data_IF_915048240109
#
_entry.id   IF_915048240109
#
_cell.length_a   1.000
_cell.length_b   1.000
_cell.length_c   1.000
_cell.angle_alpha   90.00
_cell.angle_beta   90.00
_cell.angle_gamma   90.00
#
_symmetry.space_group_name_H-M   'P 1'
#
loop_
_entity.id
_entity.type
_entity.pdbx_description
1 polymer ?
#
# COMPACT_ATOMS: atom_id res chain seq x y z
N UNK A 1 47.55 16.15 -32.49
CA UNK A 1 46.47 16.18 -32.89
C UNK A 1 45.91 15.30 -31.10
N UNK A 2 45.04 16.57 -31.17
CA UNK A 2 44.24 16.42 -29.87
C UNK A 2 42.57 15.53 -30.09
N UNK A 3 42.67 14.08 -29.25
CA UNK A 3 41.24 13.86 -29.29
C UNK A 3 40.59 13.98 -27.84
N UNK A 4 39.19 14.66 -28.18
CA UNK A 4 38.35 15.06 -27.54
C UNK A 4 37.36 13.79 -27.54
N UNK A 5 37.67 13.10 -25.99
CA UNK A 5 36.46 11.89 -25.65
C UNK A 5 35.22 13.37 -24.78
N UNK A 6 34.00 12.89 -25.23
CA UNK A 6 32.79 13.31 -24.91
C UNK A 6 32.11 12.04 -24.20
N UNK A 7 32.15 12.42 -23.34
CA UNK A 7 31.24 11.64 -21.92
C UNK A 7 30.13 12.07 -22.34
N UNK A 8 28.59 11.53 -23.03
CA UNK A 8 27.56 11.53 -22.79
C UNK A 8 27.46 10.83 -21.52
N UNK A 9 26.62 11.50 -20.39
CA UNK A 9 25.62 11.02 -18.89
C UNK A 9 25.19 10.81 -18.80
N UNK A 10 24.79 9.50 -19.80
CA UNK A 10 22.97 9.76 -19.84
C UNK A 10 22.17 9.61 -18.08
N UNK A 11 21.53 10.47 -18.06
CA UNK A 11 20.83 10.46 -16.40
C UNK A 11 19.63 9.78 -16.78
N UNK A 12 19.68 9.11 -16.43
CA UNK A 12 18.60 7.71 -16.28
C UNK A 12 17.09 8.33 -14.79
N UNK A 13 16.57 9.35 -15.29
CA UNK A 13 15.34 10.04 -14.99
C UNK A 13 14.28 8.63 -14.43
N UNK A 14 14.76 7.96 -13.45
CA UNK A 14 13.96 7.00 -13.04
C UNK A 14 12.30 7.67 -12.10
N UNK A 15 11.95 7.78 -13.13
CA UNK A 15 9.89 8.54 -12.60
C UNK A 15 9.65 7.09 -11.95
N UNK A 16 10.38 6.65 -10.68
CA UNK A 16 10.07 5.80 -9.53
C UNK A 16 8.05 6.64 -8.87
N UNK A 17 7.05 5.91 -9.85
CA UNK A 17 5.57 6.10 -9.19
C UNK A 17 5.70 6.43 -8.47
N UNK A 18 5.19 6.89 -7.17
CA UNK A 18 4.93 6.81 -5.74
C UNK A 18 4.13 5.39 -5.32
N UNK A 19 3.49 5.27 -6.19
CA UNK A 19 2.68 3.86 -6.79
C UNK A 19 3.39 2.71 -6.90
N UNK A 20 4.35 2.94 -7.26
CA UNK A 20 5.55 1.71 -7.60
C UNK A 20 6.10 0.65 -6.80
N UNK A 21 6.11 -0.03 -6.63
CA UNK A 21 6.72 -0.97 -5.69
C UNK A 21 8.56 -1.36 -5.35
N UNK A 22 8.59 -0.79 -4.23
CA UNK A 22 10.03 -1.19 -3.63
C UNK A 22 10.13 -1.50 -1.83
N UNK A 23 10.23 -3.54 -2.15
CA UNK A 23 10.66 -3.77 -0.74
C UNK A 23 11.62 -2.63 0.21
N UNK A 24 10.93 -2.29 1.61
CA UNK A 24 11.52 -1.51 2.11
C UNK A 24 12.84 -2.03 2.71
N UNK A 25 14.21 -1.48 3.32
CA UNK A 25 15.02 -1.67 3.66
C UNK A 25 14.91 -2.63 5.15
N UNK A 26 13.92 -2.26 5.87
CA UNK A 26 13.65 -2.51 7.15
C UNK A 26 13.54 -4.15 6.93
N UNK A 27 12.51 -4.16 5.86
CA UNK A 27 12.39 -5.73 5.57
C UNK A 27 13.25 -6.64 5.28
N UNK A 28 14.49 -5.68 4.64
CA UNK A 28 14.91 -6.95 3.20
C UNK A 28 15.76 -7.91 4.22
N UNK A 29 15.45 -8.41 5.70
CA UNK A 29 15.54 -9.77 6.42
C UNK A 29 14.60 -10.75 5.93
N UNK A 30 13.62 -10.28 5.33
CA UNK A 30 12.25 -10.70 5.36
C UNK A 30 12.89 -11.82 3.68
N UNK A 31 12.34 -13.20 4.08
CA UNK A 31 12.06 -13.89 3.06
C UNK A 31 10.93 -13.28 2.04
N UNK A 32 11.15 -13.32 1.04
CA UNK A 32 10.35 -12.74 -0.06
C UNK A 32 9.71 -14.46 -0.67
N UNK A 33 8.03 -14.01 -0.57
CA UNK A 33 7.24 -15.43 -1.52
C UNK A 33 6.91 -14.50 -2.63
N UNK A 34 6.73 -14.92 -3.64
CA UNK A 34 6.15 -14.28 -4.89
C UNK A 34 4.51 -15.64 -5.26
N UNK A 35 3.71 -14.76 -5.59
CA UNK A 35 2.30 -15.56 -6.05
C UNK A 35 2.41 -15.59 -7.16
N UNK A 36 2.27 -16.57 -8.00
CA UNK A 36 1.99 -17.46 -9.11
C UNK A 36 1.41 -16.59 -10.24
N UNK A 37 0.11 -16.23 -9.80
CA UNK A 37 -0.91 -16.10 -10.71
C UNK A 37 -0.76 -14.01 -10.57
N UNK A 38 -0.12 -13.79 -9.29
CA UNK A 38 -0.31 -12.17 -9.18
C UNK A 38 1.45 -11.66 -9.18
N UNK A 39 1.67 -11.63 -10.36
CA UNK A 39 3.23 -11.02 -10.42
C UNK A 39 3.66 -10.07 -9.63
N UNK A 40 2.79 -9.02 -9.00
CA UNK A 40 3.16 -7.95 -8.21
C UNK A 40 2.36 -7.94 -6.78
N UNK A 41 2.11 -9.09 -6.20
CA UNK A 41 1.80 -9.44 -5.34
C UNK A 41 2.69 -10.38 -4.60
N UNK A 42 3.07 -9.79 -2.94
CA UNK A 42 4.56 -10.09 -2.54
C UNK A 42 3.88 -11.00 -0.74
N UNK A 43 4.12 -11.63 -0.47
CA UNK A 43 4.06 -11.69 0.73
C UNK A 43 5.76 -11.92 1.42
N UNK A 44 6.41 -10.93 2.76
CA UNK A 44 7.33 -10.93 3.32
C UNK A 44 7.25 -11.61 4.61
N UNK A 45 8.15 -12.82 4.70
CA UNK A 45 7.97 -13.56 5.60
C UNK A 45 9.53 -13.86 6.88
N UNK A 46 9.27 -13.86 7.75
CA UNK A 46 10.71 -14.56 8.35
C UNK A 46 10.67 -15.55 8.75
N UNK A 47 11.89 -15.75 8.12
CA UNK A 47 12.40 -16.86 8.04
C UNK A 47 12.26 -18.60 9.25
N UNK A 48 12.04 -18.19 10.33
CA UNK A 48 11.55 -19.08 11.19
C UNK A 48 10.41 -19.53 11.26
N UNK A 49 9.27 -18.89 10.65
CA UNK A 49 8.56 -19.55 9.86
C UNK A 49 8.42 -19.81 8.56
N UNK A 50 7.34 -20.89 8.05
CA UNK A 50 7.30 -21.70 6.84
C UNK A 50 8.04 -22.85 7.02
N UNK A 51 7.58 -24.03 7.71
CA UNK A 51 7.23 -25.41 6.71
C UNK A 51 6.67 -24.76 5.07
N UNK A 52 7.43 -24.48 4.67
CA UNK A 52 6.90 -24.67 2.94
C UNK A 52 6.07 -26.22 2.23
N UNK A 53 4.62 -25.69 2.99
CA UNK A 53 4.05 -26.50 2.30
C UNK A 53 3.80 -26.13 0.66
N UNK A 54 3.77 -27.09 -0.10
CA UNK A 54 3.91 -27.19 -1.79
C UNK A 54 2.32 -27.50 -1.54
N UNK A 55 1.47 -26.22 -1.36
CA UNK A 55 0.03 -26.05 -1.40
C UNK A 55 -0.56 -25.06 -2.06
N UNK A 56 -0.11 -24.98 -3.49
CA UNK A 56 -0.70 -24.29 -4.71
C UNK A 56 -1.78 -25.51 -5.19
N UNK A 57 -2.90 -25.14 -3.97
CA UNK A 57 -4.12 -26.05 -4.70
C UNK A 57 -5.47 -25.08 -4.82
N UNK A 58 -5.01 -24.68 -6.31
CA UNK A 58 -6.69 -23.97 -6.41
C UNK A 58 -7.72 -24.35 -5.88
N UNK A 59 -8.50 -23.46 -5.11
CA UNK A 59 -9.24 -23.94 -4.48
C UNK A 59 -10.41 -22.39 -5.35
N UNK A 60 -11.16 -23.15 -6.49
CA UNK A 60 -12.28 -22.57 -7.10
C UNK A 60 -13.44 -22.57 -6.47
N UNK A 61 -14.02 -21.93 -5.83
CA UNK A 61 -15.22 -22.23 -5.40
C UNK A 61 -15.82 -20.68 -5.53
N UNK A 62 -17.07 -20.35 -6.30
CA UNK A 62 -17.91 -19.71 -6.51
C UNK A 62 -17.03 -18.21 -7.67
N UNK A 63 -16.21 -18.37 -8.49
CA UNK A 63 -15.19 -17.49 -9.66
C UNK A 63 -14.39 -16.88 -8.75
N UNK A 64 -14.31 -17.13 -7.29
CA UNK A 64 -12.87 -16.55 -6.73
C UNK A 64 -11.86 -17.71 -6.87
N UNK A 65 -10.81 -16.90 -6.92
CA UNK A 65 -9.03 -17.42 -7.09
C UNK A 65 -8.43 -17.04 -5.62
N UNK A 66 -8.29 -18.31 -4.98
CA UNK A 66 -7.71 -18.09 -3.76
C UNK A 66 -6.30 -18.87 -3.96
N UNK A 67 -5.21 -18.31 -3.90
CA UNK A 67 -3.86 -18.61 -3.58
C UNK A 67 -3.39 -18.88 -2.33
N UNK A 68 -3.14 -20.28 -1.99
CA UNK A 68 -2.57 -20.38 -0.64
C UNK A 68 -1.16 -19.95 -0.59
N UNK A 69 -0.62 -19.20 0.58
CA UNK A 69 0.60 -18.69 0.50
C UNK A 69 1.78 -19.82 1.30
N UNK A 70 0.85 -20.11 2.34
CA UNK A 70 1.35 -20.88 3.55
C UNK A 70 1.16 -20.41 5.03
N UNK A 71 1.17 -21.46 5.75
CA UNK A 71 1.10 -21.56 6.93
C UNK A 71 2.34 -20.70 7.82
N UNK A 72 1.57 -19.16 8.48
CA UNK A 72 2.33 -18.55 9.14
C UNK A 72 1.99 -18.21 10.94
N UNK A 73 2.73 -17.90 11.80
CA UNK A 73 2.60 -17.89 12.93
C UNK A 73 2.83 -16.02 13.41
N UNK A 74 2.26 -14.93 12.54
CA UNK A 74 2.57 -13.55 13.33
C UNK A 74 3.86 -13.33 14.24
N UNK A 75 3.35 -14.02 15.57
CA UNK A 75 4.18 -13.98 17.07
C UNK A 75 4.27 -15.26 17.76
N UNK A 76 5.46 -15.84 17.93
CA UNK A 76 5.85 -16.82 18.49
C UNK A 76 5.11 -17.14 19.47
N UNK A 77 4.36 -16.22 20.33
CA UNK A 77 3.84 -16.12 21.63
C UNK A 77 2.32 -15.76 21.56
N UNK A 78 1.58 -16.15 20.17
CA UNK A 78 0.47 -16.42 19.74
C UNK A 78 0.14 -18.03 19.82
N UNK A 79 -0.71 -18.12 20.35
CA UNK A 79 -1.22 -19.44 20.90
C UNK A 79 -2.17 -20.13 19.44
N UNK A 80 -2.22 -19.61 18.35
CA UNK A 80 -3.10 -20.09 16.71
C UNK A 80 -1.69 -19.80 16.06
N UNK A 81 -1.67 -20.95 14.95
CA UNK A 81 -1.34 -20.80 13.89
C UNK A 81 -2.22 -20.28 12.58
N UNK A 82 -1.86 -19.89 11.50
CA UNK A 82 -2.98 -19.24 10.76
C UNK A 82 -2.27 -19.69 9.12
N UNK A 83 -3.06 -20.10 8.21
CA UNK A 83 -2.62 -19.74 6.81
C UNK A 83 -3.29 -19.23 6.15
N UNK A 84 -2.23 -18.53 5.65
CA UNK A 84 -2.42 -17.52 4.42
C UNK A 84 -2.55 -17.33 3.27
N UNK A 85 -3.36 -16.99 2.86
CA UNK A 85 -4.10 -17.09 1.94
C UNK A 85 -3.64 -15.23 0.83
N UNK A 86 -3.75 -15.55 -0.20
CA UNK A 86 -4.41 -14.38 -1.34
C UNK A 86 -5.41 -13.97 -2.17
N UNK A 87 -6.10 -13.22 -2.04
CA UNK A 87 -7.27 -13.35 -2.94
C UNK A 87 -7.27 -11.97 -3.59
N UNK A 88 -7.75 -11.97 -5.43
CA UNK A 88 -8.49 -11.04 -6.16
C UNK A 88 -9.71 -11.45 -6.21
N UNK A 89 -10.53 -9.93 -5.67
CA UNK A 89 -12.37 -10.28 -6.13
C UNK A 89 -12.79 -9.18 -7.54
N UNK A 90 -13.68 -9.61 -7.65
CA UNK A 90 -14.32 -8.82 -8.93
C UNK A 90 -14.18 -7.19 -8.95
N UNK A 91 -13.82 -7.27 -7.78
CA UNK A 91 -14.24 -5.41 -7.53
C UNK A 91 -12.86 -4.74 -6.97
N UNK A 92 -11.55 -5.64 -7.97
CA UNK A 92 -10.43 -4.69 -6.64
C UNK A 92 -10.14 -5.27 -5.26
N UNK A 93 -10.83 -5.90 -4.76
CA UNK A 93 -10.66 -6.02 -3.27
C UNK A 93 -9.69 -6.99 -3.22
N UNK A 94 -8.69 -6.70 -3.56
CA UNK A 94 -7.28 -7.78 -3.55
C UNK A 94 -6.86 -7.61 -1.73
N UNK A 95 -6.87 -8.58 -1.18
CA UNK A 95 -6.79 -8.71 -0.01
C UNK A 95 -5.88 -10.12 0.31
N UNK A 96 -5.32 -10.01 1.66
CA UNK A 96 -4.82 -11.42 2.52
C UNK A 96 -5.82 -12.11 3.08
N UNK A 97 -6.07 -13.07 2.89
CA UNK A 97 -7.22 -14.05 3.67
C UNK A 97 -6.27 -14.61 4.79
N UNK A 98 -6.92 -14.24 5.86
CA UNK A 98 -6.12 -15.41 6.89
C UNK A 98 -7.17 -16.83 8.06
N UNK A 99 -6.49 -18.04 7.51
CA UNK A 99 -7.25 -18.39 8.30
C UNK A 99 -6.94 -19.52 9.47
N UNK A 100 -7.51 -19.22 10.70
CA UNK A 100 -6.99 -19.83 11.98
C UNK A 100 -7.14 -21.05 12.06
N UNK A 101 -6.50 -21.81 12.68
CA UNK A 101 -5.96 -23.50 12.56
C UNK A 101 -7.41 -24.24 13.75
N UNK A 102 -7.90 -24.97 13.39
CA UNK A 102 -9.05 -25.48 14.81
C UNK A 102 -8.72 -26.76 14.80
N UNK A 103 -8.26 -27.74 15.40
CA UNK A 103 -8.32 -29.23 15.64
C UNK A 103 -6.92 -29.16 14.31
N UNK A 104 -7.89 -30.32 13.40
CA UNK A 104 -7.08 -30.36 11.93
C UNK A 104 -7.48 -29.57 11.17
N UNK A 105 -8.41 -28.53 11.15
CA UNK A 105 -8.97 -27.39 9.67
C UNK A 105 -8.74 -26.41 9.94
N UNK A 106 -8.45 -25.60 8.91
CA UNK A 106 -8.53 -24.04 9.08
C UNK A 106 -9.76 -23.15 8.43
N UNK A 107 -10.15 -22.66 9.65
CA UNK A 107 -11.30 -21.63 9.36
C UNK A 107 -10.50 -20.08 9.25
N UNK A 108 -11.90 -19.61 8.25
CA UNK A 108 -11.99 -18.03 7.94
C UNK A 108 -11.73 -17.20 9.13
N UNK A 109 -10.90 -16.53 9.24
CA UNK A 109 -10.42 -15.49 10.76
C UNK A 109 -10.51 -14.07 10.60
N UNK A 110 -9.87 -13.77 9.48
CA UNK A 110 -10.09 -12.25 8.80
C UNK A 110 -9.02 -11.80 7.81
N UNK A 111 -9.38 -10.51 7.31
CA UNK A 111 -8.71 -10.55 5.76
C UNK A 111 -8.04 -8.58 6.10
N UNK A 112 -7.35 -8.85 5.12
CA UNK A 112 -6.46 -7.10 5.27
C UNK A 112 -6.21 -6.86 3.53
N UNK A 113 -7.03 -6.08 3.05
CA UNK A 113 -6.66 -5.39 1.93
C UNK A 113 -5.26 -4.86 1.35
N UNK A 114 -4.60 -5.30 0.16
CA UNK A 114 -3.41 -4.46 -0.12
C UNK A 114 -2.77 -5.74 -1.08
N UNK A 115 -1.56 -5.34 -1.51
CA UNK A 115 -1.09 -6.22 -2.23
C UNK A 115 0.56 -6.60 -1.91
N UNK A 116 0.86 -6.17 -0.92
CA UNK A 116 2.15 -6.79 0.06
C UNK A 116 2.03 -6.36 0.92
N UNK A 117 2.42 -7.51 2.06
CA UNK A 117 2.51 -8.25 2.85
C UNK A 117 3.62 -8.26 3.69
N UNK A 118 3.94 -7.84 4.93
CA UNK A 118 5.53 -8.15 5.70
C UNK A 118 4.78 -8.70 7.07
N UNK A 119 5.44 -9.60 7.71
CA UNK A 119 4.93 -10.50 8.90
C UNK A 119 6.50 -10.72 9.06
N UNK A 120 7.19 -9.72 10.19
CA UNK A 120 8.23 -9.94 10.20
C UNK A 120 8.15 -10.82 12.20
N UNK A 121 7.11 -11.60 12.68
CA UNK A 121 7.35 -12.31 13.46
C UNK A 121 7.17 -12.13 14.98
N UNK A 122 6.99 -10.79 15.21
CA UNK A 122 7.24 -10.05 16.06
C UNK A 122 5.80 -9.55 16.29
N UNK A 123 4.26 -10.19 16.23
CA UNK A 123 3.19 -9.82 16.43
C UNK A 123 3.00 -8.70 15.19
N UNK A 124 3.56 -7.66 14.99
CA UNK A 124 3.05 -6.91 13.93
C UNK A 124 2.73 -7.36 12.16
N UNK A 125 1.88 -6.73 11.82
CA UNK A 125 1.76 -6.88 10.22
C UNK A 125 1.76 -5.69 9.40
N UNK A 126 1.96 -5.50 8.42
CA UNK A 126 2.48 -4.17 8.17
C UNK A 126 1.96 -4.51 6.32
N UNK A 127 1.06 -3.94 5.91
CA UNK A 127 0.02 -4.17 4.71
C UNK A 127 0.53 -2.75 3.58
N UNK A 128 0.96 -2.81 2.55
CA UNK A 128 0.88 -2.38 1.23
C UNK A 128 -0.34 -1.96 0.38
N UNK A 129 -0.72 -1.60 -0.15
CA UNK A 129 -1.43 -1.61 -1.35
C UNK A 129 -2.27 -0.49 -1.79
N UNK A 130 -2.38 -0.43 -3.39
CA UNK A 130 -4.18 0.47 -3.45
C UNK A 130 -4.80 -0.02 -3.57
N UNK A 131 -5.84 -0.25 -2.92
CA UNK A 131 -6.68 -1.57 -3.16
C UNK A 131 -7.79 -0.86 -2.18
N UNK A 132 -9.05 -0.87 -2.55
CA UNK A 132 -10.48 0.67 -1.83
C UNK A 132 -9.99 1.54 -1.12
N UNK A 133 -9.17 2.41 -1.97
CA UNK A 133 -8.61 3.87 -1.45
C UNK A 133 -8.28 4.21 -2.42
N UNK A 134 -7.33 6.15 -2.36
CA UNK A 134 -6.82 6.44 -3.30
C UNK A 134 -5.59 6.81 -3.45
N UNK A 135 -4.87 5.95 -3.00
CA UNK A 135 -3.04 5.90 -3.23
C UNK A 135 -2.90 4.40 -2.62
N UNK A 136 -1.54 4.36 -2.75
CA UNK A 136 -0.35 3.39 -2.15
C UNK A 136 -1.38 3.19 -0.95
N UNK A 137 -1.53 3.15 -0.34
CA UNK A 137 -1.51 2.98 1.24
C UNK A 137 -0.70 1.93 2.06
N UNK A 138 0.00 2.24 3.45
CA UNK A 138 0.75 1.83 4.01
C UNK A 138 0.31 1.71 5.60
N UNK A 139 -0.25 0.40 6.24
CA UNK A 139 -1.26 -0.04 7.21
C UNK A 139 -0.18 -0.83 8.27
N UNK A 140 -0.49 -0.57 9.73
CA UNK A 140 0.60 -1.43 10.29
C UNK A 140 -0.90 -2.45 11.52
N UNK A 141 -0.63 -3.44 11.51
CA UNK A 141 -1.67 -4.29 12.40
C UNK A 141 -0.59 -5.24 13.39
N UNK A 142 -1.50 -5.22 14.62
CA UNK A 142 -0.97 -5.75 16.03
C UNK A 142 -2.25 -6.97 16.22
N UNK A 143 -1.39 -7.96 16.92
CA UNK A 143 -2.61 -8.46 17.48
C UNK A 143 -2.74 -8.23 19.43
N UNK A 144 -4.09 -8.21 19.39
CA UNK A 144 -4.02 -7.76 20.99
C UNK A 144 -5.91 -8.83 21.28
N UNK A 145 -5.46 -9.87 22.02
CA UNK A 145 -6.17 -10.58 22.98
C UNK A 145 -6.67 -11.87 21.36
N UNK A 146 -5.51 -12.32 20.69
CA UNK A 146 -6.23 -13.24 19.25
C UNK A 146 -7.52 -12.09 18.27
N UNK A 147 -7.53 -11.01 18.82
CA UNK A 147 -8.17 -10.45 17.54
C UNK A 147 -6.57 -9.47 17.02
N UNK A 148 -7.30 -9.34 15.92
CA UNK A 148 -6.34 -8.26 14.94
C UNK A 148 -6.84 -6.83 14.84
N UNK A 149 -6.35 -5.78 14.93
CA UNK A 149 -6.22 -4.48 15.46
C UNK A 149 -5.16 -3.44 14.46
N UNK A 150 -5.84 -2.58 13.75
CA UNK A 150 -5.21 -1.80 12.81
C UNK A 150 -4.41 -0.34 13.94
N UNK A 151 -2.99 -0.06 13.59
CA UNK A 151 -2.65 0.89 14.88
C UNK A 151 -2.69 2.19 13.71
N UNK A 152 -3.89 3.23 14.20
CA UNK A 152 -3.71 3.79 13.08
C UNK A 152 -2.83 5.48 13.03
N UNK A 153 -2.46 5.60 11.96
CA UNK A 153 -1.27 6.67 12.22
C UNK A 153 -1.82 7.69 12.08
N UNK A 154 -1.53 8.99 12.08
CA UNK A 154 -1.82 10.39 12.66
C UNK A 154 -2.29 10.62 10.67
N UNK A 155 -1.50 10.47 9.96
CA UNK A 155 -1.40 10.90 8.46
C UNK A 155 -0.86 9.79 7.88
N UNK A 156 -1.15 9.58 6.44
CA UNK A 156 -0.93 8.60 5.90
C UNK A 156 -0.32 9.01 4.32
N UNK A 157 1.01 8.20 4.37
CA UNK A 157 2.09 9.02 3.10
C UNK A 157 1.66 8.68 2.18
N UNK A 158 1.57 9.29 1.06
CA UNK A 158 1.31 9.60 -0.09
C UNK A 158 2.16 9.43 -1.52
N UNK A 159 3.08 10.17 -0.79
CA UNK A 159 4.76 10.38 -1.67
C UNK A 159 4.73 10.94 -3.27
N UNK A 160 3.15 10.69 -3.68
CA UNK A 160 3.06 11.17 -4.76
C UNK A 160 3.58 12.45 -5.96
N UNK A 161 4.40 12.84 -6.34
CA UNK A 161 4.96 13.26 -7.14
C UNK A 161 4.40 13.44 -8.75
N UNK A 162 3.47 14.93 -9.17
CA UNK A 162 2.76 15.02 -10.15
C UNK A 162 2.54 16.28 -10.76
N UNK A 163 1.54 16.57 -11.18
CA UNK A 163 0.75 17.95 -11.31
C UNK A 163 -0.88 18.44 -11.58
N UNK A 164 -1.18 19.27 -11.18
CA UNK A 164 -2.43 19.50 -10.92
C UNK A 164 -3.30 19.20 -12.90
N UNK A 165 -4.48 19.11 -12.74
CA UNK A 165 -5.16 18.63 -13.82
C UNK A 165 -5.78 19.75 -13.96
N UNK A 166 -6.34 20.81 -12.61
CA UNK A 166 -7.32 21.88 -12.68
C UNK A 166 -6.63 23.36 -11.78
N UNK A 167 -6.84 23.91 -11.69
CA UNK A 167 -6.53 24.71 -10.85
C UNK A 167 -6.94 24.59 -9.57
N UNK A 168 -6.16 24.99 -8.53
CA UNK A 168 -6.69 24.55 -7.06
C UNK A 168 -6.03 25.79 -6.18
N UNK A 169 -6.36 25.69 -4.76
CA UNK A 169 -6.33 26.67 -3.82
C UNK A 169 -5.26 25.27 -2.77
N UNK A 170 -4.29 25.88 -2.07
CA UNK A 170 -4.03 25.17 -0.42
C UNK A 170 -4.09 26.26 0.54
N UNK A 171 -4.40 25.31 1.59
CA UNK A 171 -5.07 26.20 3.10
C UNK A 171 -4.22 26.43 4.31
N UNK A 172 -4.08 26.78 4.64
CA UNK A 172 -2.73 26.62 6.06
C UNK A 172 -3.91 25.63 6.98
N UNK A 173 -5.01 25.51 7.16
CA UNK A 173 -5.58 24.35 7.70
C UNK A 173 -6.44 23.94 6.97
N UNK A 174 -7.56 22.91 7.80
CA UNK A 174 -8.99 21.92 6.98
C UNK A 174 -9.92 22.48 6.92
N UNK A 175 -10.12 23.42 8.08
CA UNK A 175 -11.06 24.63 7.66
C UNK A 175 -11.26 25.85 6.27
N UNK A 176 -10.22 25.80 5.81
CA UNK A 176 -9.75 26.65 4.56
C UNK A 176 -10.04 28.12 4.84
N UNK A 177 -9.28 28.64 5.88
CA UNK A 177 -9.45 29.62 6.97
C UNK A 177 -8.42 30.66 6.01
N UNK A 178 -7.64 30.19 5.58
CA UNK A 178 -6.25 31.12 4.76
C UNK A 178 -5.67 30.40 3.84
N UNK A 179 -5.97 31.07 2.49
CA UNK A 179 -4.97 30.19 1.36
C UNK A 179 -3.70 30.88 1.73
N UNK A 180 -3.21 29.77 1.46
CA UNK A 180 -1.60 29.68 1.75
C UNK A 180 -0.92 29.41 -0.06
N UNK A 181 -1.60 28.92 -1.01
CA UNK A 181 -1.04 29.06 -2.16
C UNK A 181 -2.30 29.16 -3.12
N UNK A 182 -1.88 29.84 -4.92
CA UNK A 182 -2.99 29.09 -5.64
C UNK A 182 -2.56 28.53 -6.54
N UNK A 183 -2.41 27.47 -7.48
CA UNK A 183 -1.96 26.91 -7.93
C UNK A 183 -2.47 26.98 -9.75
N UNK A 184 -1.82 27.23 -10.43
CA UNK A 184 -2.66 27.10 -12.10
C UNK A 184 -2.96 25.18 -12.67
N UNK A 185 -3.25 25.33 -13.43
CA UNK A 185 -3.34 23.57 -13.94
C UNK A 185 -2.07 23.72 -14.78
N UNK A 186 -1.51 22.30 -14.42
CA UNK A 186 -0.57 21.73 -14.71
C UNK A 186 0.94 22.00 -14.17
N UNK A 187 0.61 22.80 -13.00
CA UNK A 187 1.74 23.01 -11.92
C UNK A 187 2.38 21.91 -10.89
N UNK A 188 3.34 21.65 -11.41
CA UNK A 188 4.44 20.48 -10.63
C UNK A 188 3.80 21.26 -9.14
N UNK A 189 3.16 19.73 -8.05
CA UNK A 189 3.46 19.32 -6.87
C UNK A 189 3.45 18.07 -6.29
N UNK A 190 3.84 17.71 -4.96
CA UNK A 190 3.98 16.85 -4.31
C UNK A 190 2.68 16.54 -2.84
N UNK A 191 2.19 15.46 -3.47
CA UNK A 191 1.52 15.05 -2.56
C UNK A 191 1.99 14.30 -1.08
N UNK A 192 2.19 14.51 -0.36
CA UNK A 192 2.95 14.46 0.62
C UNK A 192 2.47 13.22 1.80
N UNK A 193 0.64 13.26 2.33
CA UNK A 193 0.30 12.46 3.32
C UNK A 193 -1.54 12.60 2.98
N UNK A 194 -2.14 11.71 3.36
CA UNK A 194 -3.24 12.55 3.26
C UNK A 194 -3.95 12.03 4.57
N UNK A 195 -4.94 12.79 5.51
CA UNK A 195 -5.45 12.09 6.81
C UNK A 195 -6.30 10.64 6.91
N UNK A 196 -7.22 10.15 5.81
CA UNK A 196 -7.23 9.16 5.36
C UNK A 196 -7.39 8.91 4.10
N UNK A 197 -7.85 7.29 3.71
CA UNK A 197 -7.42 6.47 2.14
C UNK A 197 -8.71 6.59 1.67
N UNK A 198 -10.31 6.74 2.12
CA UNK A 198 -11.00 6.03 2.03
C UNK A 198 -12.19 7.10 1.01
N UNK A 199 -11.85 8.05 0.74
CA UNK A 199 -12.94 9.07 0.09
C UNK A 199 -12.95 10.08 0.02
N UNK A 200 -12.96 11.16 1.15
CA UNK A 200 -13.16 12.48 2.06
C UNK A 200 -11.98 13.40 2.41
N UNK A 201 -10.89 12.99 2.36
CA UNK A 201 -9.88 13.14 2.80
C UNK A 201 -8.89 15.09 2.32
N UNK A 202 -8.72 14.75 3.16
CA UNK A 202 -7.40 16.18 2.76
C UNK A 202 -6.37 15.25 2.92
N UNK A 203 -5.39 16.42 1.86
CA UNK A 203 -3.96 15.65 1.18
C UNK A 203 -3.46 17.50 1.69
N UNK A 204 -2.23 16.60 2.42
CA UNK A 204 -1.17 17.84 2.13
C UNK A 204 -0.07 17.90 1.16
N UNK A 205 -0.17 19.08 0.72
CA UNK A 205 0.28 19.40 -1.10
C UNK A 205 1.89 20.16 -0.96
N UNK A 206 2.76 19.60 -0.95
CA UNK A 206 4.12 20.36 -1.56
C UNK A 206 4.30 21.56 -2.81
N UNK A 207 4.10 22.55 -2.92
CA UNK A 207 4.24 23.03 -4.14
C UNK A 207 6.19 22.95 -4.53
N UNK A 208 6.22 23.46 -5.96
CA UNK A 208 7.48 22.89 -5.80
C UNK A 208 8.27 24.60 -5.73
N UNK A 209 8.19 25.58 -5.08
CA UNK A 209 8.46 26.69 -4.34
C UNK A 209 8.73 26.02 -2.75
N UNK A 210 8.18 24.62 -2.76
CA UNK A 210 8.22 23.84 -1.20
C UNK A 210 7.37 24.37 -0.10
N UNK A 211 6.05 25.14 -0.54
CA UNK A 211 4.84 25.74 0.36
C UNK A 211 4.17 24.58 0.92
N UNK A 212 3.75 24.38 1.94
CA UNK A 212 3.05 23.19 2.53
C UNK A 212 1.57 23.83 2.48
N UNK A 213 0.44 23.20 2.08
CA UNK A 213 -0.76 23.38 2.39
C UNK A 213 -1.68 22.14 2.29
N UNK A 214 -3.09 22.30 3.01
CA UNK A 214 -3.97 21.19 2.25
C UNK A 214 -4.78 21.47 1.82
N UNK A 215 -5.38 20.41 0.89
CA UNK A 215 -6.05 20.61 -0.47
C UNK A 215 -6.99 19.20 0.05
N UNK A 216 -8.72 19.95 0.32
CA UNK A 216 -9.64 18.93 0.28
C UNK A 216 -9.23 18.36 -1.49
N UNK A 217 -10.05 16.99 -1.29
CA UNK A 217 -10.35 16.33 -2.32
C UNK A 217 -11.99 16.84 -2.93
N UNK A 218 -11.55 17.45 -4.34
CA UNK A 218 -12.65 17.83 -4.54
C UNK A 218 -13.70 17.13 -5.68
N UNK A 219 -13.42 16.48 -6.53
CA UNK A 219 -14.05 15.71 -7.57
C UNK A 219 -13.81 14.03 -7.52
N UNK A 220 -14.66 13.14 -7.08
CA UNK A 220 -14.49 11.56 -6.82
C UNK A 220 -13.77 11.25 -8.08
N UNK A 221 -14.31 11.35 -8.96
CA UNK A 221 -13.86 10.53 -10.30
C UNK A 221 -12.97 11.13 -11.45
N UNK A 222 -13.02 12.51 -11.21
CA UNK A 222 -11.42 13.57 -11.88
C UNK A 222 -10.85 14.37 -11.15
N UNK A 223 -10.00 13.73 -10.12
CA UNK A 223 -9.85 14.78 -8.81
C UNK A 223 -8.74 16.01 -9.22
N UNK A 224 -8.61 16.73 -9.12
CA UNK A 224 -7.80 17.64 -10.04
C UNK A 224 -6.15 17.51 -9.80
N UNK A 225 -5.78 16.53 -9.10
CA UNK A 225 -4.24 16.17 -9.21
C UNK A 225 -4.34 14.95 -9.88
N UNK A 226 -3.29 14.72 -10.44
CA UNK A 226 -3.24 13.93 -11.55
C UNK A 226 -2.50 12.24 -10.55
N UNK A 227 -2.82 10.97 -11.03
CA UNK A 227 -2.14 10.17 -10.35
C UNK A 227 -2.95 9.75 -9.01
N UNK A 228 -3.88 10.28 -8.23
CA UNK A 228 -4.73 10.17 -7.39
C UNK A 228 -6.11 9.73 -8.40
N UNK A 229 -6.77 8.30 -7.49
CA UNK A 229 -7.77 7.80 -8.21
C UNK A 229 -8.28 6.70 -6.80
N UNK A 230 -9.52 6.74 -7.01
CA UNK A 230 -10.28 5.31 -5.95
C UNK A 230 -9.77 4.29 -6.80
N UNK A 231 -9.31 2.74 -6.61
CA UNK A 231 -9.31 1.75 -7.02
C UNK A 231 -9.84 1.05 -6.14
N UNK A 232 -11.29 1.07 -6.75
CA UNK A 232 -12.17 -0.12 -5.87
C UNK A 232 -13.98 0.19 -6.80
N UNK A 233 -14.78 -0.38 -5.66
CA UNK A 233 -16.18 -0.03 -6.18
C UNK A 233 -17.09 1.02 -4.76
#
# INVERSE_FOLDING_TARGET
MKITISITVLLFCSILNAQDFQVPQSFSHLKKVSLLQYPNVFAFLHVDFINEFELSKEFEENNYLEEFIGIIKPNKNLKHEYLLSFTVAPSADDSFGFYKKTGNSYEYSFSISGKQIYIPGNGSIYVSGHTNNWFNEKKKFTFENDTIREIAQPLYHVGLKTKTRKAIALYSDKTESKKVAYLPKGANVEVIASENSDGQGYFLIKTSFGLLGWWQLDHYFEPSIEGLFYNGD
#
